data_IF_825696159939
#
_entry.id   IF_825696159939
#
_cell.length_a   1.000
_cell.length_b   1.000
_cell.length_c   1.000
_cell.angle_alpha   90.00
_cell.angle_beta   90.00
_cell.angle_gamma   90.00
#
_symmetry.space_group_name_H-M   'P 1'
#
loop_
_entity.id
_entity.type
_entity.pdbx_description
1 polymer ?
#
# COMPACT_ATOMS: atom_id res chain seq x y z
N UNK A 1 12.53 23.55 16.65
CA UNK A 1 12.00 21.95 17.06
C UNK A 1 10.99 21.62 17.06
N UNK A 2 10.01 22.34 17.13
CA UNK A 2 8.39 22.31 17.47
C UNK A 2 7.72 21.55 16.22
N UNK A 3 7.91 21.45 15.18
CA UNK A 3 6.86 21.22 14.36
C UNK A 3 7.23 20.09 13.64
N UNK A 4 8.45 19.17 14.12
CA UNK A 4 8.41 17.95 14.04
C UNK A 4 6.91 17.31 14.64
N UNK A 5 6.43 16.90 15.21
CA UNK A 5 5.41 16.50 15.66
C UNK A 5 4.35 16.53 14.78
N UNK A 6 3.82 17.94 14.59
CA UNK A 6 3.29 18.25 13.94
C UNK A 6 3.04 17.59 12.18
N UNK A 7 4.70 18.16 11.41
CA UNK A 7 4.56 16.99 9.97
C UNK A 7 4.14 15.82 10.47
N UNK A 8 4.83 15.29 11.26
CA UNK A 8 4.54 13.76 11.13
C UNK A 8 3.03 13.15 11.40
N UNK A 9 2.29 14.40 11.94
CA UNK A 9 0.60 14.21 12.46
C UNK A 9 0.08 14.19 11.34
N UNK A 10 0.37 15.26 10.27
CA UNK A 10 -0.07 15.54 8.88
C UNK A 10 0.28 14.63 7.90
N UNK A 11 1.61 13.70 7.80
CA UNK A 11 2.36 12.75 6.79
C UNK A 11 1.55 11.79 7.91
N UNK A 12 0.90 10.86 8.72
CA UNK A 12 0.12 9.59 9.02
C UNK A 12 -1.12 10.03 8.49
N UNK A 13 -1.90 11.26 8.74
CA UNK A 13 -3.21 11.57 8.38
C UNK A 13 -3.48 11.55 6.76
N UNK A 14 -2.52 12.07 6.31
CA UNK A 14 -2.27 11.89 4.46
C UNK A 14 -2.17 10.73 4.36
N UNK A 15 -1.50 9.45 5.10
CA UNK A 15 -1.44 8.36 4.57
C UNK A 15 -2.87 7.79 4.94
N UNK A 16 -3.50 7.96 6.08
CA UNK A 16 -4.57 7.23 6.53
C UNK A 16 -6.07 7.46 5.74
N UNK A 17 -5.79 8.65 5.02
CA UNK A 17 -7.09 9.13 3.93
C UNK A 17 -6.84 8.46 2.49
N UNK A 18 -5.11 8.44 2.05
CA UNK A 18 -5.04 7.75 1.17
C UNK A 18 -5.14 6.16 0.91
N UNK A 19 -5.18 5.34 2.27
CA UNK A 19 -5.49 3.99 2.42
C UNK A 19 -6.59 4.04 2.50
N UNK A 20 -7.55 5.23 2.73
CA UNK A 20 -8.88 4.99 3.24
C UNK A 20 -9.70 5.23 1.73
N UNK A 21 -9.00 6.25 1.05
CA UNK A 21 -9.67 6.36 -0.52
C UNK A 21 -9.57 5.17 -1.10
N UNK A 22 -8.53 4.69 -1.29
CA UNK A 22 -8.02 3.30 -1.72
C UNK A 22 -8.92 2.23 -1.51
N UNK A 23 -9.28 1.73 0.16
CA UNK A 23 -10.09 1.01 -0.17
C UNK A 23 -11.63 1.01 -0.41
N UNK A 24 -11.90 2.57 -0.23
CA UNK A 24 -12.99 2.87 -0.49
C UNK A 24 -13.15 2.57 -2.38
N UNK A 25 -12.35 2.93 -2.97
CA UNK A 25 -12.40 2.76 -4.51
C UNK A 25 -12.42 0.86 -4.36
N UNK A 26 -11.35 0.18 -4.39
CA UNK A 26 -11.71 -1.27 -4.16
C UNK A 26 -13.31 -1.92 -3.94
N UNK A 27 -13.73 -1.10 -3.22
CA UNK A 27 -14.98 -1.78 -2.94
C UNK A 27 -16.13 -1.30 -3.88
N UNK A 28 -15.61 0.04 -4.64
CA UNK A 28 -16.90 0.49 -5.07
C UNK A 28 -16.43 0.26 -6.88
N UNK A 29 -15.58 -0.35 -7.08
CA UNK A 29 -15.07 -0.57 -8.58
C UNK A 29 -15.81 -1.79 -9.24
N UNK A 30 -16.05 -3.23 -8.45
CA UNK A 30 -16.81 -4.46 -8.44
C UNK A 30 -18.41 -3.83 -8.59
N UNK A 31 -18.98 -2.71 -8.14
CA UNK A 31 -20.59 -2.35 -7.79
C UNK A 31 -20.84 -1.72 -9.24
N UNK A 32 -19.71 -1.25 -9.95
CA UNK A 32 -19.52 0.20 -10.96
C UNK A 32 -19.45 -0.58 -12.39
N UNK A 33 -18.82 -1.61 -12.27
CA UNK A 33 -18.22 -2.85 -12.96
C UNK A 33 -18.75 -4.30 -13.05
N UNK A 34 -20.07 -4.14 -12.68
CA UNK A 34 -20.11 -5.69 -12.42
C UNK A 34 -19.68 -7.01 -13.00
N UNK A 35 -20.12 -6.38 -14.57
CA UNK A 35 -19.45 -7.10 -15.72
C UNK A 35 -17.57 -7.85 -15.41
N UNK A 36 -17.04 -7.10 -14.60
CA UNK A 36 -16.02 -7.91 -14.42
C UNK A 36 -15.79 -8.54 -12.65
N UNK A 37 -15.56 -9.79 -13.34
CA UNK A 37 -15.37 -11.02 -11.73
C UNK A 37 -13.96 -10.25 -10.88
N UNK A 38 -14.90 -9.82 -9.70
CA UNK A 38 -13.73 -9.83 -8.37
C UNK A 38 -12.46 -10.72 -8.66
N UNK A 39 -13.03 -12.03 -8.62
CA UNK A 39 -12.01 -13.24 -8.55
C UNK A 39 -11.20 -13.34 -9.54
N UNK A 40 -11.93 -13.13 -11.24
CA UNK A 40 -10.96 -13.21 -12.46
C UNK A 40 -10.22 -12.05 -12.64
N UNK A 41 -10.63 -10.96 -12.57
CA UNK A 41 -10.09 -9.89 -13.47
C UNK A 41 -9.24 -8.94 -12.11
N UNK A 42 -7.99 -8.75 -12.88
CA UNK A 42 -6.94 -7.91 -12.08
C UNK A 42 -7.31 -6.56 -12.31
N UNK A 43 -7.06 -6.06 -11.15
CA UNK A 43 -7.17 -4.64 -10.18
C UNK A 43 -7.25 -3.72 -11.53
N UNK A 44 -6.42 -4.09 -12.50
CA UNK A 44 -5.81 -2.63 -13.30
C UNK A 44 -7.02 -2.51 -14.29
N UNK A 45 -7.69 -3.58 -14.19
CA UNK A 45 -8.86 -4.08 -15.86
C UNK A 45 -10.32 -2.76 -15.13
N UNK A 46 -10.02 -2.31 -14.41
CA UNK A 46 -11.24 -1.44 -13.39
C UNK A 46 -10.66 -0.38 -14.18
N UNK A 47 -9.72 -0.21 -14.50
CA UNK A 47 -9.05 1.15 -15.30
C UNK A 47 -9.14 1.68 -16.37
N UNK A 48 -9.82 0.02 -17.38
CA UNK A 48 -10.56 0.30 -18.74
C UNK A 48 -11.49 1.02 -18.86
N UNK A 49 -11.56 1.72 -20.09
CA UNK A 49 -12.88 2.19 -20.49
C UNK A 49 -13.46 3.81 -19.84
N UNK A 50 -14.63 4.09 -19.55
CA UNK A 50 -15.10 5.50 -19.24
C UNK A 50 -14.66 5.57 -17.65
N UNK A 51 -14.25 4.26 -17.28
CA UNK A 51 -14.25 4.55 -15.44
C UNK A 51 -12.78 4.53 -15.07
N UNK A 52 -11.73 4.56 -16.07
CA UNK A 52 -10.58 4.88 -15.92
C UNK A 52 -9.93 5.65 -15.09
N UNK A 53 -11.25 6.89 -14.57
CA UNK A 53 -10.63 7.91 -13.29
C UNK A 53 -10.51 7.16 -12.04
N UNK A 54 -11.70 6.01 -11.32
CA UNK A 54 -11.58 5.57 -10.56
C UNK A 54 -10.48 4.60 -10.15
N UNK A 55 -10.04 3.78 -11.14
CA UNK A 55 -8.89 3.08 -10.59
C UNK A 55 -7.36 3.83 -10.49
N UNK A 56 -7.71 5.30 -11.42
CA UNK A 56 -6.63 5.96 -11.58
C UNK A 56 -6.61 6.55 -9.89
N UNK A 57 -7.68 7.16 -9.41
CA UNK A 57 -7.56 7.55 -8.16
C UNK A 57 -7.15 6.65 -7.24
N UNK A 58 -7.50 5.45 -7.15
CA UNK A 58 -7.21 4.18 -6.58
C UNK A 58 -5.15 3.81 -6.33
N UNK A 59 -4.52 4.54 -7.43
CA UNK A 59 -3.32 4.29 -7.58
C UNK A 59 -2.62 5.72 -6.99
N UNK A 60 -3.09 6.65 -7.67
CA UNK A 60 -2.89 8.04 -6.48
C UNK A 60 -3.07 8.06 -4.90
N UNK A 61 -3.93 7.58 -4.52
CA UNK A 61 -4.14 7.14 -3.20
C UNK A 61 -3.33 6.51 -2.61
N UNK A 62 -3.25 5.49 -3.53
CA UNK A 62 -2.25 4.19 -2.95
C UNK A 62 -0.62 4.79 -3.01
N UNK A 63 -0.41 5.47 -3.96
CA UNK A 63 1.26 6.24 -3.94
C UNK A 63 1.49 7.41 -3.08
N UNK A 64 0.23 8.55 -3.14
CA UNK A 64 0.46 9.33 -1.64
C UNK A 64 0.50 8.68 -0.59
N UNK A 65 -0.20 7.71 -0.14
CA UNK A 65 -0.11 7.03 1.24
C UNK A 65 0.68 6.64 1.27
N UNK A 66 1.53 5.42 0.36
CA UNK A 66 2.84 4.93 1.20
C UNK A 66 3.97 6.11 0.73
N UNK A 67 3.85 7.09 -0.09
CA UNK A 67 4.98 8.10 0.00
C UNK A 67 4.84 8.76 1.91
N UNK A 68 3.77 8.98 1.69
CA UNK A 68 3.38 10.01 3.28
C UNK A 68 3.57 9.14 4.01
N UNK A 69 3.32 7.84 4.20
CA UNK A 69 3.67 7.01 5.76
C UNK A 69 5.45 6.61 5.44
N UNK A 70 5.90 6.85 4.66
CA UNK A 70 7.53 5.77 4.44
C UNK A 70 8.25 7.36 4.80
N UNK A 71 7.52 8.75 4.52
CA UNK A 71 8.03 10.05 5.45
C UNK A 71 7.57 9.82 6.85
N UNK A 72 6.95 8.94 7.10
CA UNK A 72 6.31 9.51 8.51
C UNK A 72 6.99 7.99 9.52
N UNK A 73 7.34 7.29 8.95
CA UNK A 73 8.08 6.06 9.49
C UNK A 73 9.51 6.87 10.89
N UNK A 74 10.26 7.55 10.17
CA UNK A 74 11.17 7.58 11.04
C UNK A 74 11.16 8.40 12.50
N UNK A 75 9.79 9.17 12.36
CA UNK A 75 9.60 9.55 13.93
C UNK A 75 8.82 8.75 14.80
N UNK A 76 8.28 7.18 14.91
CA UNK A 76 8.29 6.35 15.39
C UNK A 76 9.40 6.30 16.67
N UNK A 77 10.66 6.43 16.07
CA UNK A 77 11.72 6.16 16.81
C UNK A 77 12.21 5.19 17.61
N UNK A 78 12.09 4.10 16.68
CA UNK A 78 12.32 3.29 17.17
C UNK A 78 13.95 2.52 17.12
N UNK A 79 14.63 2.05 17.87
CA UNK A 79 16.17 1.74 18.01
C UNK A 79 16.63 0.73 16.88
N UNK A 80 16.32 0.62 15.72
CA UNK A 80 16.45 -0.03 14.77
C UNK A 80 16.96 0.22 13.53
N UNK A 81 17.81 -0.34 12.76
CA UNK A 81 18.26 0.17 11.48
C UNK A 81 17.18 -0.06 10.73
N UNK A 82 15.97 -1.04 10.75
CA UNK A 82 15.03 -1.76 10.16
C UNK A 82 14.20 -0.65 9.33
N UNK A 83 13.72 0.24 9.84
CA UNK A 83 12.85 1.48 9.57
C UNK A 83 13.31 2.52 8.84
N UNK A 84 15.10 2.67 8.14
CA UNK A 84 15.45 3.29 7.25
C UNK A 84 15.47 2.54 5.96
N UNK A 85 15.50 1.43 5.64
CA UNK A 85 14.87 0.66 4.78
C UNK A 85 13.36 0.57 4.01
N UNK A 86 12.63 0.43 5.45
CA UNK A 86 11.41 0.50 5.58
C UNK A 86 10.41 1.64 4.79
N UNK A 87 11.45 2.66 5.00
CA UNK A 87 10.68 4.16 4.86
C UNK A 87 11.04 4.27 3.30
N UNK A 88 12.38 4.21 2.51
CA UNK A 88 12.64 4.08 1.54
C UNK A 88 11.51 3.31 1.05
N UNK A 89 11.62 1.90 1.05
CA UNK A 89 10.50 1.12 0.11
C UNK A 89 9.04 1.96 -0.14
N UNK A 90 8.78 2.15 1.19
CA UNK A 90 7.08 2.78 0.82
C UNK A 90 7.79 4.04 0.06
N UNK A 91 8.68 4.86 0.27
CA UNK A 91 8.80 5.86 -1.45
C UNK A 91 8.94 5.70 -1.81
N UNK A 92 9.25 4.68 -2.36
CA UNK A 92 9.60 3.90 -4.05
C UNK A 92 8.40 3.86 -4.24
N UNK A 93 7.54 2.45 -3.37
CA UNK A 93 6.58 2.18 -3.90
C UNK A 93 5.65 3.28 -4.05
N UNK A 94 5.37 4.53 -3.59
CA UNK A 94 4.44 5.63 -3.60
C UNK A 94 4.78 6.35 -5.05
N UNK A 95 6.18 6.54 -5.47
CA UNK A 95 6.29 6.66 -7.03
C UNK A 95 6.26 5.66 -7.59
N UNK A 96 6.40 4.56 -7.19
CA UNK A 96 5.62 2.94 -8.25
C UNK A 96 4.20 3.38 -8.80
N UNK A 97 3.35 3.48 -7.32
CA UNK A 97 2.10 3.74 -7.65
C UNK A 97 1.68 4.75 -8.56
N UNK A 98 2.37 5.77 -8.38
CA UNK A 98 1.81 7.28 -9.15
C UNK A 98 2.33 6.78 -10.93
N UNK A 99 3.50 6.32 -10.84
CA UNK A 99 3.60 5.77 -12.01
C UNK A 99 2.69 4.87 -13.12
N UNK A 100 1.99 4.46 -12.12
CA UNK A 100 0.26 3.31 -12.56
C UNK A 100 -0.38 4.90 -13.27
N UNK A 101 -0.22 5.80 -12.57
CA UNK A 101 -1.66 6.48 -13.33
C UNK A 101 -0.93 7.14 -14.75
N UNK A 102 0.24 7.46 -14.66
CA UNK A 102 0.90 7.66 -16.13
C UNK A 102 1.07 6.78 -17.16
N UNK A 103 0.96 5.23 -17.11
CA UNK A 103 1.05 4.20 -17.84
C UNK A 103 -0.17 3.52 -17.29
N UNK A 104 -1.20 4.13 -18.76
CA UNK A 104 -2.72 3.54 -18.49
C UNK A 104 -2.73 2.16 -19.00
N UNK A 105 -3.34 1.05 -18.34
CA UNK A 105 -3.45 -0.14 -19.01
C UNK A 105 -4.82 -0.36 -20.43
N UNK A 106 -4.13 -0.60 -21.35
CA UNK A 106 -5.03 -0.74 -22.25
C UNK A 106 -6.04 -2.31 -22.34
N UNK A 107 -6.91 -2.42 -23.03
CA UNK A 107 -7.45 -3.66 -23.34
C UNK A 107 -7.04 -4.93 -23.54
N UNK A 108 -7.06 -6.31 -23.52
CA UNK A 108 -6.35 -7.26 -24.14
C UNK A 108 -5.88 -7.49 -25.21
N UNK A 109 -4.49 -7.70 -25.29
CA UNK A 109 -3.81 -7.29 -26.84
C UNK A 109 -2.53 -7.37 -26.50
N UNK A 110 -1.99 -7.61 -28.04
CA UNK A 110 -0.28 -7.83 -28.05
C UNK A 110 0.11 -7.02 -26.90
N UNK A 111 1.37 -7.15 -26.71
CA UNK A 111 2.24 -6.59 -26.02
C UNK A 111 2.53 -5.59 -26.20
N UNK A 112 2.47 -4.35 -25.35
CA UNK A 112 2.77 -2.72 -25.82
C UNK A 112 3.68 -2.14 -24.52
N UNK A 113 4.88 -1.34 -24.71
CA UNK A 113 5.52 -0.94 -24.16
C UNK A 113 5.20 0.13 -23.18
N UNK A 114 3.57 0.66 -23.08
CA UNK A 114 2.96 1.17 -22.01
C UNK A 114 2.20 0.12 -20.97
N UNK A 115 1.69 -0.62 -21.48
CA UNK A 115 1.37 -2.42 -20.43
C UNK A 115 2.66 -2.31 -20.28
N UNK A 116 3.76 -2.82 -20.69
CA UNK A 116 4.88 -3.27 -19.90
C UNK A 116 5.37 -2.32 -18.79
N UNK A 117 5.30 -0.77 -19.37
CA UNK A 117 5.70 0.13 -17.93
C UNK A 117 4.41 0.38 -17.08
N UNK A 118 3.14 -0.25 -17.62
CA UNK A 118 2.46 -0.77 -16.03
C UNK A 118 2.64 -2.06 -15.05
N UNK A 119 3.00 -2.86 -15.97
CA UNK A 119 2.93 -4.23 -15.32
C UNK A 119 4.58 -3.91 -14.41
N UNK A 120 5.73 -3.16 -14.94
CA UNK A 120 7.03 -2.65 -14.41
C UNK A 120 6.64 -2.09 -13.39
N UNK A 121 6.03 -1.05 -13.30
CA UNK A 121 5.92 -0.17 -12.60
C UNK A 121 4.76 -0.72 -11.42
N UNK A 122 3.80 -1.34 -11.50
CA UNK A 122 3.37 -2.39 -10.39
C UNK A 122 3.84 -3.78 -9.31
N UNK A 123 4.82 -4.01 -10.24
CA UNK A 123 5.56 -5.26 -9.81
C UNK A 123 6.80 -4.92 -9.10
N UNK A 124 7.35 -3.08 -9.22
CA UNK A 124 8.13 -2.65 -8.71
C UNK A 124 7.44 -1.79 -7.01
N UNK A 125 6.43 -2.02 -7.59
CA UNK A 125 5.56 -1.16 -6.37
C UNK A 125 5.32 -1.90 -5.43
N UNK A 126 4.80 -3.39 -5.75
CA UNK A 126 4.50 -4.42 -5.00
C UNK A 126 5.82 -5.04 -4.14
N UNK A 127 6.56 -5.41 -4.64
CA UNK A 127 7.80 -5.77 -4.12
C UNK A 127 8.30 -4.80 -3.14
N UNK A 128 8.46 -3.65 -3.59
CA UNK A 128 8.94 -2.38 -2.41
C UNK A 128 7.57 -2.53 -1.08
N UNK A 129 6.81 -2.66 -1.32
CA UNK A 129 5.88 -2.53 -0.33
C UNK A 129 5.88 -4.25 0.64
N UNK A 130 6.55 -5.24 -0.16
CA UNK A 130 6.17 -6.02 0.96
C UNK A 130 7.87 -6.41 1.52
N UNK A 131 9.08 -5.57 1.08
CA UNK A 131 9.94 -5.86 1.96
C UNK A 131 9.88 -4.73 2.39
N UNK A 132 9.44 -3.78 2.35
CA UNK A 132 9.05 -2.77 3.72
C UNK A 132 8.02 -3.57 4.55
N UNK A 133 7.21 -3.98 4.29
CA UNK A 133 6.76 -4.75 5.09
C UNK A 133 7.03 -5.99 6.61
N UNK A 134 7.73 -6.51 5.76
CA UNK A 134 9.04 -7.29 6.61
C UNK A 134 9.96 -6.59 7.14
N UNK A 135 10.73 -5.60 6.71
CA UNK A 135 11.48 -4.86 6.91
C UNK A 135 11.15 -4.23 8.40
N UNK A 136 9.61 -3.28 8.56
CA UNK A 136 9.07 -3.02 9.54
C UNK A 136 8.75 -3.99 10.99
N UNK A 137 8.43 -5.32 10.35
CA UNK A 137 8.10 -6.60 11.35
C UNK A 137 9.08 -6.70 11.92
N UNK A 138 10.48 -6.65 11.50
CA UNK A 138 11.48 -7.19 12.04
C UNK A 138 11.75 -5.63 12.73
N UNK A 139 11.71 -4.26 12.41
CA UNK A 139 12.18 -3.00 13.35
C UNK A 139 11.24 -3.63 14.61
N UNK A 140 9.85 -3.53 14.45
CA UNK A 140 8.90 -3.67 15.91
C UNK A 140 8.92 -5.04 16.99
N UNK A 141 9.85 -5.97 15.80
CA UNK A 141 9.73 -7.68 16.82
C UNK A 141 10.44 -7.28 18.36
N UNK A 142 11.32 -7.09 18.57
CA UNK A 142 11.51 -6.50 19.85
C UNK A 142 11.38 -5.12 20.35
N UNK A 143 10.26 -4.18 19.99
CA UNK A 143 10.02 -2.98 20.97
C UNK A 143 9.00 -3.19 21.66
N UNK A 144 8.86 -3.03 23.00
CA UNK A 144 8.00 -3.21 23.93
C UNK A 144 6.93 -2.27 23.53
N UNK A 145 7.22 -0.94 22.74
CA UNK A 145 5.51 -0.49 22.39
C UNK A 145 4.98 -0.82 21.36
N UNK A 146 5.92 -1.89 20.35
CA UNK A 146 5.70 -2.08 19.05
C UNK A 146 5.44 -3.61 18.86
N UNK A 147 5.80 -4.46 19.54
CA UNK A 147 6.26 -5.89 19.54
C UNK A 147 4.83 -6.45 19.27
N UNK A 148 4.00 -6.18 20.29
CA UNK A 148 2.30 -6.75 20.16
C UNK A 148 1.89 -6.80 18.78
N UNK A 149 2.49 -5.85 17.97
CA UNK A 149 2.14 -6.03 16.19
C UNK A 149 2.88 -6.58 15.76
N UNK A 150 3.78 -7.08 15.93
CA UNK A 150 4.64 -8.41 15.39
C UNK A 150 3.89 -9.36 14.42
N UNK A 151 2.89 -10.47 15.42
CA UNK A 151 2.51 -11.16 15.30
C UNK A 151 1.36 -10.93 13.80
N UNK A 152 0.56 -9.87 14.15
CA UNK A 152 0.03 -9.45 12.84
C UNK A 152 0.49 -8.59 12.04
N UNK A 153 1.63 -7.94 11.98
CA UNK A 153 2.39 -7.61 10.81
C UNK A 153 3.06 -8.92 9.87
N UNK A 154 3.74 -10.01 10.27
CA UNK A 154 3.60 -11.22 9.60
C UNK A 154 2.56 -11.89 8.95
N UNK A 155 1.78 -12.11 9.89
CA UNK A 155 0.53 -12.34 9.11
C UNK A 155 -0.09 -11.79 8.31
N UNK A 156 -0.26 -10.80 8.14
CA UNK A 156 -0.71 -9.33 6.96
C UNK A 156 0.82 -10.06 5.80
N UNK A 157 1.94 -9.76 6.19
CA UNK A 157 2.51 -9.64 5.28
C UNK A 157 2.85 -11.19 4.30
N UNK A 158 2.58 -12.50 5.05
CA UNK A 158 2.41 -13.56 4.59
C UNK A 158 1.58 -13.94 3.86
N UNK A 159 -0.05 -13.64 4.15
CA UNK A 159 -1.00 -13.12 3.06
C UNK A 159 -0.64 -12.92 2.11
N UNK A 160 -0.25 -11.29 2.07
CA UNK A 160 0.19 -10.46 0.95
C UNK A 160 1.24 -11.31 0.03
N UNK A 161 2.50 -12.05 0.81
CA UNK A 161 3.43 -12.91 0.00
C UNK A 161 2.57 -13.94 -0.84
N UNK A 162 1.88 -14.59 -0.22
CA UNK A 162 0.67 -16.11 -1.12
C UNK A 162 0.37 -15.03 -2.07
N UNK A 163 -0.34 -13.94 -2.12
CA UNK A 163 -0.97 -13.48 -2.98
C UNK A 163 -0.24 -12.95 -4.14
N UNK A 164 1.06 -12.60 -3.75
CA UNK A 164 1.94 -11.98 -5.04
C UNK A 164 2.23 -12.96 -5.55
N UNK A 165 2.92 -14.59 -4.85
CA UNK A 165 3.26 -15.77 -5.70
C UNK A 165 2.18 -16.31 -6.52
N UNK A 166 0.89 -15.86 -5.98
CA UNK A 166 -0.19 -16.56 -6.82
C UNK A 166 -0.52 -15.53 -7.98
N UNK A 167 -0.07 -14.21 -8.08
CA UNK A 167 -0.63 -13.56 -8.96
C UNK A 167 0.51 -13.33 -10.16
N UNK A 168 1.74 -13.56 -9.74
CA UNK A 168 3.23 -14.44 -10.89
C UNK A 168 2.75 -15.94 -11.06
N UNK A 169 2.14 -16.26 -10.57
CA UNK A 169 1.76 -17.84 -11.16
C UNK A 169 0.57 -17.47 -11.99
N UNK A 170 0.02 -16.96 -11.40
CA UNK A 170 -1.41 -16.38 -13.05
C UNK A 170 -0.45 -15.71 -14.17
N UNK A 171 0.44 -15.45 -13.98
CA UNK A 171 1.13 -14.34 -15.42
C UNK A 171 2.06 -15.38 -16.11
N UNK A 172 2.66 -16.12 -15.21
CA UNK A 172 3.32 -17.55 -15.97
C UNK A 172 3.12 -18.56 -16.24
N UNK A 173 1.79 -19.09 -15.72
CA UNK A 173 1.41 -19.84 -16.13
C UNK A 173 -0.24 -19.39 -16.20
N UNK A 174 -0.92 -19.16 -17.44
CA UNK A 174 -2.13 -18.76 -17.34
C UNK A 174 -3.22 -19.76 -17.69
N UNK A 175 -2.86 -21.11 -18.27
CA UNK A 175 -3.24 -22.36 -18.51
C UNK A 175 -3.82 -22.63 -17.47
N UNK A 176 -3.32 -22.57 -16.17
CA UNK A 176 -3.76 -23.10 -14.73
C UNK A 176 -5.01 -22.56 -14.69
N UNK A 177 -5.31 -21.19 -14.63
CA UNK A 177 -6.88 -20.75 -14.14
C UNK A 177 -6.75 -19.99 -13.00
N UNK A 178 -5.27 -19.69 -12.83
CA UNK A 178 -5.28 -18.76 -11.19
C UNK A 178 -5.92 -17.52 -11.17
N UNK A 179 -7.08 -16.95 -10.65
CA UNK A 179 -7.88 -16.05 -10.29
C UNK A 179 -7.11 -15.07 -9.87
N UNK A 180 -6.51 -14.42 -10.79
CA UNK A 180 -5.95 -13.15 -10.59
C UNK A 180 -6.53 -12.18 -10.13
N UNK A 181 -7.27 -11.61 -10.22
CA UNK A 181 -8.21 -10.96 -9.26
C UNK A 181 -8.14 -11.06 -7.79
N UNK A 182 -8.45 -12.05 -7.35
CA UNK A 182 -8.23 -12.51 -5.85
C UNK A 182 -7.01 -13.02 -5.58
N UNK A 183 -5.98 -13.44 -5.82
CA UNK A 183 -4.35 -13.23 -5.82
C UNK A 183 -3.74 -11.54 -5.68
N UNK A 184 -4.18 -11.03 -6.40
CA UNK A 184 -3.85 -9.21 -6.23
C UNK A 184 -4.56 -8.32 -5.30
N UNK A 185 -5.63 -9.21 -4.51
CA UNK A 185 -6.46 -8.38 -3.60
C UNK A 185 -6.19 -9.07 -2.68
N UNK A 186 -5.30 -10.30 -2.32
CA UNK A 186 -4.22 -10.94 -1.16
C UNK A 186 -3.36 -10.01 -1.14
N UNK A 187 -2.93 -9.72 -2.07
CA UNK A 187 -1.74 -8.63 -1.93
C UNK A 187 -1.79 -7.31 -1.48
N UNK A 188 -2.59 -6.62 -1.80
CA UNK A 188 -3.13 -5.12 -1.67
C UNK A 188 -3.90 -5.09 -0.36
N UNK A 189 -4.67 -6.06 -0.21
CA UNK A 189 -5.63 -5.76 0.76
C UNK A 189 -5.05 -5.84 2.70
N UNK A 190 -4.14 -6.50 2.35
CA UNK A 190 -3.10 -7.04 4.28
C UNK A 190 -2.13 -5.81 3.90
N UNK A 191 -1.96 -5.38 3.46
CA UNK A 191 -0.75 -4.64 3.08
C UNK A 191 -1.73 -2.97 3.41
N UNK A 192 -3.09 -2.67 2.57
CA UNK A 192 -3.67 -1.85 2.98
C UNK A 192 -4.11 -1.73 4.74
N UNK A 193 -4.52 -2.27 5.09
CA UNK A 193 -4.61 -2.73 6.58
C UNK A 193 -3.88 -2.73 7.81
N UNK A 194 -2.61 -3.20 7.25
CA UNK A 194 -1.22 -3.07 7.96
C UNK A 194 -0.57 -1.49 8.07
N UNK A 195 -0.70 -1.06 6.49
CA UNK A 195 -0.59 0.49 6.63
C UNK A 195 -1.29 1.31 7.25
N UNK A 196 -3.08 0.93 7.11
CA UNK A 196 -3.53 2.26 7.45
C UNK A 196 -3.85 1.78 9.16
N UNK A 197 -3.05 0.88 9.79
CA UNK A 197 -3.09 0.54 11.52
C UNK A 197 -1.88 1.18 11.71
N UNK A 198 -0.90 1.24 11.25
CA UNK A 198 0.28 2.08 11.25
C UNK A 198 0.23 3.47 11.50
N UNK A 199 -0.45 3.57 10.66
CA UNK A 199 -0.75 5.39 10.21
C UNK A 199 -1.75 5.67 11.17
N UNK A 200 -2.87 5.05 11.68
CA UNK A 200 -3.80 5.58 12.73
C UNK A 200 -2.98 5.46 13.98
N UNK A 201 -2.10 4.78 14.40
CA UNK A 201 -0.93 4.36 15.77
C UNK A 201 -0.27 5.79 15.42
N UNK A 202 -0.01 6.15 14.86
CA UNK A 202 1.08 7.06 14.33
C UNK A 202 -0.07 8.62 14.86
N UNK A 203 -0.77 8.57 14.41
CA UNK A 203 -1.62 9.86 13.89
C UNK A 203 -2.31 10.18 15.71
N UNK A 204 -2.52 8.67 16.12
CA UNK A 204 -2.73 8.82 17.62
C UNK A 204 -2.23 9.13 18.51
N UNK A 205 -0.52 8.95 18.46
CA UNK A 205 0.44 8.94 19.22
C UNK A 205 0.70 10.47 18.95
N UNK A 206 0.87 11.24 17.66
CA UNK A 206 1.08 12.41 17.81
C UNK A 206 0.13 13.76 18.80
N UNK A 207 -1.21 13.45 18.62
CA UNK A 207 -2.18 14.01 18.99
C UNK A 207 -2.36 13.58 20.69
N UNK A 208 -2.11 12.91 21.28
CA UNK A 208 -1.76 12.57 22.57
C UNK A 208 -0.72 13.52 23.41
N UNK A 209 0.60 13.26 22.26
CA UNK A 209 1.58 13.98 22.56
C UNK A 209 1.66 15.95 22.69
N UNK A 210 0.85 16.37 21.74
CA UNK A 210 0.16 17.53 21.65
C UNK A 210 -0.70 18.04 22.42
N UNK A 211 -1.74 16.76 23.03
CA UNK A 211 -2.32 17.53 23.93
C UNK A 211 -1.50 17.83 25.54
N UNK A 212 -0.44 16.66 25.23
CA UNK A 212 0.19 16.76 26.66
C UNK A 212 1.09 17.96 26.77
N UNK A 213 1.49 18.64 25.60
CA UNK A 213 2.19 19.98 25.08
C UNK A 213 1.80 20.73 25.61
N UNK A 214 0.22 21.19 25.20
CA UNK A 214 -0.66 22.02 25.64
C UNK A 214 -0.99 22.40 27.00
N UNK A 215 -0.84 21.24 27.93
CA UNK A 215 -1.78 21.44 28.97
C UNK A 215 -0.52 21.76 29.87
N UNK A 216 0.77 21.37 29.48
CA UNK A 216 2.12 21.57 30.57
C UNK A 216 2.57 23.40 30.21
N UNK A 217 1.88 24.26 29.60
CA UNK A 217 1.73 25.78 29.32
C UNK A 217 0.94 26.50 29.96
#
# INVERSE_FOLDING_TARGET
MADRPRIACRLAEVALTGVATNLIVLLISPLVRPELSVLEHSLSYYAIGPWWALQTLAFAALGMASFALGMALPFIRLSTTWIAPASLLLVISGFASVALVTFPMGSAGPATMLGDSHQTAGTVGAVAQLVAALCFAIAIRRDPAWGNWFALSVVLLTISVVGALGSQAAIWWPERGIPMGATMRLVVVPLLVLWGLVAARLRSNCERGLSRFVAAR
#
